data_IF_148110743647
#
_entry.id   IF_148110743647
#
_cell.length_a   1.000
_cell.length_b   1.000
_cell.length_c   1.000
_cell.angle_alpha   90.00
_cell.angle_beta   90.00
_cell.angle_gamma   90.00
#
_symmetry.space_group_name_H-M   'P 1'
#
loop_
_entity.id
_entity.type
_entity.pdbx_description
1 polymer ?
#
# COMPACT_ATOMS: atom_id res chain seq x y z
N UNK A 1 -0.96 50.25 6.67
CA UNK A 1 -2.31 50.25 6.62
C UNK A 1 -3.06 49.80 8.15
N UNK A 2 -3.09 50.90 8.63
CA UNK A 2 -3.32 51.01 9.81
C UNK A 2 -5.01 51.50 9.96
N UNK A 3 -6.22 50.26 10.18
CA UNK A 3 -7.49 50.87 10.10
C UNK A 3 -7.74 49.17 11.02
N UNK A 4 -8.79 49.67 12.10
CA UNK A 4 -9.23 48.07 12.27
C UNK A 4 -9.43 46.84 11.29
N UNK A 5 -10.44 47.45 9.86
CA UNK A 5 -10.30 46.28 9.00
C UNK A 5 -9.29 45.20 8.73
N UNK A 6 -7.93 46.70 8.11
CA UNK A 6 -7.42 46.09 7.79
C UNK A 6 -6.53 45.43 8.73
N UNK A 7 -6.48 45.51 10.62
CA UNK A 7 -5.68 44.87 11.16
C UNK A 7 -6.59 43.53 10.91
N UNK A 8 -8.11 43.22 11.12
CA UNK A 8 -8.92 41.59 10.84
C UNK A 8 -8.72 41.01 9.88
N UNK A 9 -8.08 41.85 8.54
CA UNK A 9 -7.53 40.83 7.24
C UNK A 9 -6.43 40.29 7.46
N UNK A 10 -5.73 40.95 7.88
CA UNK A 10 -4.35 40.30 8.49
C UNK A 10 -4.00 39.48 9.22
N UNK A 11 -4.92 39.38 10.66
CA UNK A 11 -5.08 38.36 11.36
C UNK A 11 -5.92 36.87 11.02
N UNK A 12 -6.85 37.53 10.05
CA UNK A 12 -7.73 36.39 9.37
C UNK A 12 -6.83 35.46 8.38
N UNK A 13 -5.45 36.41 7.60
CA UNK A 13 -4.92 35.52 7.42
C UNK A 13 -3.79 34.53 7.66
N UNK A 14 -3.07 35.45 8.74
CA UNK A 14 -2.67 34.78 9.88
C UNK A 14 -2.82 33.80 11.30
N UNK A 15 -4.00 33.27 11.01
CA UNK A 15 -4.32 32.45 11.97
C UNK A 15 -5.41 31.42 11.20
N UNK A 16 -6.14 31.61 10.02
CA UNK A 16 -6.64 31.02 8.82
C UNK A 16 -5.72 29.92 7.76
N UNK A 17 -5.18 31.23 7.18
CA UNK A 17 -4.31 30.44 5.96
C UNK A 17 -3.14 30.47 6.35
N UNK A 18 -1.87 30.65 6.84
CA UNK A 18 -0.74 30.54 6.80
C UNK A 18 -1.20 28.99 7.93
N UNK A 19 -1.76 28.23 8.89
CA UNK A 19 -1.36 26.94 9.92
C UNK A 19 -1.98 26.09 8.64
N UNK A 20 -2.88 26.21 7.42
CA UNK A 20 -3.41 25.81 6.64
C UNK A 20 -2.62 25.68 5.38
N UNK A 21 -1.53 26.29 5.18
CA UNK A 21 -0.08 26.13 3.75
C UNK A 21 0.59 25.45 4.66
N UNK A 22 1.00 25.58 6.19
CA UNK A 22 1.77 24.70 6.60
C UNK A 22 1.47 22.88 6.98
N UNK A 23 0.20 22.90 7.51
CA UNK A 23 -0.19 21.37 7.60
C UNK A 23 -0.44 21.07 5.88
N UNK A 24 -0.63 21.68 4.63
CA UNK A 24 -0.35 20.78 3.48
C UNK A 24 0.72 21.08 2.70
N UNK A 25 1.74 21.71 3.11
CA UNK A 25 3.36 21.78 3.23
C UNK A 25 4.35 20.16 3.74
N UNK A 26 3.40 19.70 5.08
CA UNK A 26 4.34 18.78 5.78
C UNK A 26 3.48 17.67 4.94
N UNK A 27 1.76 17.72 4.91
CA UNK A 27 1.12 16.87 3.76
C UNK A 27 2.08 16.16 2.78
N UNK A 28 2.64 17.70 2.25
CA UNK A 28 3.19 16.77 1.05
C UNK A 28 4.21 16.66 0.82
N UNK A 29 5.27 16.52 2.19
CA UNK A 29 6.32 16.04 2.19
C UNK A 29 6.39 14.66 2.79
N UNK A 30 4.96 14.12 3.43
CA UNK A 30 5.03 13.21 4.03
C UNK A 30 4.74 11.95 2.74
N UNK A 31 3.51 12.31 1.57
CA UNK A 31 3.15 12.15 0.53
C UNK A 31 4.38 11.89 0.10
N UNK A 32 5.24 12.48 -0.20
CA UNK A 32 6.58 12.30 -1.39
C UNK A 32 7.22 11.59 -0.49
N UNK A 33 7.61 11.66 0.39
CA UNK A 33 8.14 10.10 1.49
C UNK A 33 7.29 8.98 1.30
N UNK A 34 6.06 8.87 1.40
CA UNK A 34 5.68 7.66 0.87
C UNK A 34 5.47 7.16 -0.19
N UNK A 35 5.63 8.24 -1.52
CA UNK A 35 6.03 7.92 -3.03
C UNK A 35 7.24 7.10 -2.88
N UNK A 36 8.02 7.39 -2.05
CA UNK A 36 9.51 7.03 -2.22
C UNK A 36 9.42 5.82 -1.44
N UNK A 37 9.08 5.31 -0.45
CA UNK A 37 8.60 4.09 0.08
C UNK A 37 8.09 3.00 -0.50
N UNK A 38 7.01 2.91 -1.83
CA UNK A 38 6.25 2.74 -2.34
C UNK A 38 6.98 2.28 -3.36
N UNK A 39 7.49 2.89 -4.00
CA UNK A 39 8.52 2.84 -5.19
C UNK A 39 9.61 1.71 -4.66
N UNK A 40 10.43 2.23 -3.34
CA UNK A 40 11.64 1.10 -2.76
C UNK A 40 10.95 -0.28 -2.77
N UNK A 41 10.05 -0.60 -2.15
CA UNK A 41 9.13 -1.33 -1.85
C UNK A 41 8.70 -2.39 -3.28
N UNK A 42 8.49 -1.52 -4.10
CA UNK A 42 8.01 -2.38 -5.29
C UNK A 42 9.38 -2.67 -5.77
N UNK A 43 10.05 -2.12 -5.95
CA UNK A 43 11.42 -2.12 -6.75
C UNK A 43 12.80 -3.24 -5.85
N UNK A 44 12.62 -3.24 -4.55
CA UNK A 44 12.96 -4.29 -3.83
C UNK A 44 12.27 -5.80 -4.07
N UNK A 45 10.82 -5.79 -4.41
CA UNK A 45 10.14 -7.30 -4.27
C UNK A 45 10.79 -7.70 -5.84
N UNK A 46 10.79 -6.77 -6.81
CA UNK A 46 11.24 -7.40 -8.42
C UNK A 46 12.14 -6.14 -8.80
N UNK A 47 13.78 -6.79 -8.54
CA UNK A 47 14.34 -5.20 -9.01
C UNK A 47 14.60 -4.84 -10.70
N UNK A 48 14.38 -6.51 -11.18
CA UNK A 48 14.72 -6.47 -12.91
C UNK A 48 14.14 -5.33 -13.42
N UNK A 49 14.74 -5.05 -14.38
CA UNK A 49 13.55 -3.55 -15.11
C UNK A 49 12.59 -4.12 -15.99
N UNK A 50 12.61 -5.55 -16.39
CA UNK A 50 11.76 -5.94 -17.05
C UNK A 50 11.21 -7.54 -16.12
N UNK A 51 11.47 -7.54 -14.70
CA UNK A 51 10.54 -8.66 -13.91
C UNK A 51 9.01 -8.27 -14.19
N UNK A 52 8.56 -9.55 -14.04
CA UNK A 52 6.94 -9.76 -14.04
C UNK A 52 6.80 -10.23 -13.52
N UNK A 53 5.94 -9.94 -12.21
CA UNK A 53 5.13 -10.98 -11.49
C UNK A 53 3.85 -11.12 -11.73
N UNK A 54 2.86 -12.15 -12.01
CA UNK A 54 1.77 -12.28 -12.23
C UNK A 54 1.00 -13.38 -11.37
N UNK A 55 0.11 -13.09 -10.38
CA UNK A 55 -0.41 -13.55 -9.23
C UNK A 55 -1.45 -14.82 -10.34
N UNK A 56 -2.22 -14.53 -11.25
CA UNK A 56 -3.17 -15.16 -12.33
C UNK A 56 -2.25 -16.28 -13.18
N UNK A 57 -0.63 -15.93 -13.29
CA UNK A 57 -0.13 -16.66 -14.08
C UNK A 57 0.57 -18.11 -12.84
N UNK A 58 1.11 -17.36 -11.65
CA UNK A 58 1.45 -18.46 -10.46
C UNK A 58 0.40 -19.48 -10.24
N UNK A 59 -1.16 -18.82 -9.86
CA UNK A 59 -2.26 -19.59 -9.33
C UNK A 59 -2.73 -20.44 -10.51
N UNK A 60 -2.57 -19.97 -11.43
CA UNK A 60 -3.25 -21.25 -12.58
C UNK A 60 -2.36 -21.70 -13.50
N UNK A 61 -2.10 -20.96 -14.38
CA UNK A 61 -0.78 -21.53 -15.36
C UNK A 61 0.34 -22.53 -14.91
N UNK A 62 0.64 -22.10 -14.11
CA UNK A 62 2.33 -22.40 -13.60
C UNK A 62 1.94 -23.65 -12.51
N UNK A 63 0.72 -23.53 -11.59
CA UNK A 63 0.09 -24.78 -10.96
C UNK A 63 -0.06 -25.62 -11.89
N UNK A 64 -1.17 -25.58 -13.05
CA UNK A 64 -1.23 -26.33 -13.77
C UNK A 64 -0.42 -27.47 -14.55
N UNK A 65 1.05 -26.30 -14.57
CA UNK A 65 1.85 -26.75 -15.68
C UNK A 65 2.69 -28.12 -14.71
N UNK A 66 2.75 -27.63 -12.83
CA UNK A 66 3.53 -28.30 -12.17
C UNK A 66 2.38 -29.82 -12.07
N UNK A 67 1.09 -29.43 -11.95
CA UNK A 67 0.36 -30.80 -11.89
C UNK A 67 0.64 -31.81 -13.05
N UNK A 68 0.54 -31.34 -13.87
CA UNK A 68 0.75 -31.85 -15.30
C UNK A 68 2.10 -32.74 -15.29
N UNK A 69 3.04 -32.31 -14.89
CA UNK A 69 4.36 -32.70 -15.25
C UNK A 69 4.24 -33.55 -14.18
N UNK A 70 3.83 -33.65 -12.67
CA UNK A 70 3.56 -34.53 -11.60
C UNK A 70 2.30 -35.50 -12.18
N UNK A 71 1.56 -35.56 -12.86
CA UNK A 71 0.83 -36.44 -13.22
C UNK A 71 1.10 -37.71 -14.08
N UNK A 72 2.27 -36.62 -15.38
CA UNK A 72 2.99 -37.62 -16.69
C UNK A 72 4.07 -38.33 -15.58
N UNK A 73 5.13 -37.77 -14.87
CA UNK A 73 5.83 -38.22 -14.69
C UNK A 73 5.52 -40.06 -14.02
N UNK A 74 4.50 -39.36 -12.42
CA UNK A 74 4.12 -40.62 -12.03
C UNK A 74 3.47 -41.72 -13.10
N UNK A 75 2.54 -41.49 -13.93
CA UNK A 75 1.92 -42.23 -15.38
C UNK A 75 3.51 -43.08 -15.97
N UNK A 76 4.76 -42.30 -16.39
CA UNK A 76 5.51 -43.19 -17.48
C UNK A 76 6.54 -44.10 -16.50
N UNK A 77 6.40 -43.56 -14.74
CA UNK A 77 6.91 -44.39 -14.12
C UNK A 77 6.83 -45.99 -13.46
N UNK A 78 5.27 -45.47 -13.29
CA UNK A 78 4.34 -46.80 -13.26
C UNK A 78 4.36 -47.63 -14.53
N UNK A 79 4.22 -47.30 -15.82
CA UNK A 79 3.98 -47.62 -17.10
C UNK A 79 5.04 -48.32 -17.21
N UNK A 80 6.87 -47.78 -17.04
CA UNK A 80 7.72 -48.26 -17.40
C UNK A 80 7.78 -49.21 -16.36
N UNK A 81 7.59 -49.33 -15.49
CA UNK A 81 7.88 -50.55 -14.16
C UNK A 81 6.88 -51.30 -14.83
N UNK A 82 5.48 -51.21 -14.97
CA UNK A 82 4.40 -52.24 -15.36
C UNK A 82 5.65 -53.15 -16.40
N UNK A 83 5.68 -52.87 -17.43
CA UNK A 83 6.41 -53.48 -18.66
C UNK A 83 8.34 -54.19 -18.00
N UNK A 84 8.67 -53.76 -16.74
CA UNK A 84 9.91 -54.08 -16.53
C UNK A 84 9.41 -55.34 -15.72
N UNK A 85 8.54 -55.34 -15.01
CA UNK A 85 7.88 -56.43 -14.40
C UNK A 85 7.36 -57.60 -15.06
N UNK A 86 7.01 -57.96 -16.44
CA UNK A 86 6.86 -58.48 -17.20
C UNK A 86 7.82 -59.07 -17.75
N UNK A 87 8.73 -59.05 -17.55
CA UNK A 87 10.11 -59.83 -18.33
C UNK A 87 10.82 -59.73 -17.33
N UNK A 88 10.63 -59.68 -16.03
CA UNK A 88 11.20 -59.98 -14.45
C UNK A 88 11.74 -61.43 -14.54
N UNK A 89 11.00 -62.53 -15.28
CA UNK A 89 11.69 -63.97 -15.13
C UNK A 89 13.13 -63.98 -16.13
N UNK A 90 13.13 -63.12 -16.92
CA UNK A 90 14.32 -63.65 -17.85
C UNK A 90 15.81 -62.55 -17.59
N UNK A 91 15.06 -61.68 -16.93
CA UNK A 91 16.11 -60.98 -16.56
C UNK A 91 15.70 -59.48 -15.84
N UNK A 92 16.54 -59.74 -14.36
CA UNK A 92 16.47 -58.46 -13.36
C UNK A 92 17.01 -57.42 -13.55
N UNK A 93 16.09 -56.35 -13.97
CA UNK A 93 16.51 -54.93 -13.83
C UNK A 93 15.87 -53.90 -13.11
N UNK A 94 16.51 -52.88 -12.40
CA UNK A 94 16.07 -51.86 -11.49
C UNK A 94 14.89 -51.10 -12.10
N UNK A 95 13.65 -50.82 -11.05
CA UNK A 95 12.53 -50.12 -11.06
C UNK A 95 13.20 -48.88 -11.26
N UNK A 96 12.25 -47.30 -12.88
CA UNK A 96 12.21 -46.10 -12.49
C UNK A 96 11.80 -45.90 -11.00
N UNK A 97 12.53 -44.73 -10.94
CA UNK A 97 12.02 -43.97 -9.54
C UNK A 97 12.12 -42.31 -10.00
N UNK A 98 10.97 -41.97 -9.60
CA UNK A 98 10.90 -40.17 -9.68
C UNK A 98 10.65 -39.48 -8.50
N UNK A 99 11.59 -39.83 -7.38
CA UNK A 99 11.32 -39.25 -6.21
C UNK A 99 11.90 -37.67 -6.41
N UNK A 100 13.04 -37.86 -7.05
CA UNK A 100 13.92 -36.73 -6.61
C UNK A 100 13.09 -35.57 -7.74
N UNK A 101 12.47 -35.97 -8.80
CA UNK A 101 11.62 -35.29 -9.88
C UNK A 101 10.18 -34.70 -9.18
N UNK A 102 9.22 -35.39 -8.42
CA UNK A 102 8.65 -35.31 -7.24
C UNK A 102 8.86 -34.14 -6.37
N UNK A 103 9.85 -34.58 -5.70
CA UNK A 103 10.32 -33.58 -4.79
C UNK A 103 10.86 -32.27 -5.38
N UNK A 104 11.39 -32.00 -6.74
CA UNK A 104 12.18 -30.53 -7.66
C UNK A 104 10.57 -30.38 -7.74
N UNK A 105 9.18 -30.88 -8.16
CA UNK A 105 7.80 -30.70 -8.28
C UNK A 105 7.24 -29.49 -6.84
N UNK A 106 7.55 -30.29 -6.04
CA UNK A 106 7.05 -30.01 -4.61
C UNK A 106 7.80 -28.98 -4.39
N UNK A 107 8.87 -28.72 -4.41
CA UNK A 107 9.73 -27.23 -4.11
C UNK A 107 9.24 -26.29 -5.09
N UNK A 108 8.78 -26.47 -5.88
CA UNK A 108 8.70 -25.91 -7.28
C UNK A 108 6.92 -24.71 -6.88
N UNK A 109 5.89 -25.93 -6.23
CA UNK A 109 4.61 -25.36 -5.53
C UNK A 109 4.90 -24.70 -4.59
N UNK A 110 5.85 -24.90 -3.21
CA UNK A 110 6.32 -23.97 -2.30
C UNK A 110 7.00 -22.93 -2.91
N UNK A 111 7.45 -22.78 -3.27
CA UNK A 111 8.10 -21.26 -3.95
C UNK A 111 7.58 -20.65 -4.65
N UNK A 112 6.49 -21.11 -5.26
CA UNK A 112 5.35 -19.99 -6.13
C UNK A 112 4.50 -19.56 -5.22
N UNK A 113 3.99 -20.62 -4.27
CA UNK A 113 3.30 -19.53 -3.09
C UNK A 113 4.03 -19.16 -2.16
N UNK A 114 5.07 -19.27 -1.99
CA UNK A 114 6.17 -18.15 -1.09
C UNK A 114 5.66 -16.70 -1.86
N UNK A 115 6.19 -16.99 -2.97
CA UNK A 115 6.05 -15.51 -3.92
C UNK A 115 4.83 -14.96 -4.12
N UNK A 116 3.83 -15.68 -3.70
CA UNK A 116 2.15 -15.08 -3.66
C UNK A 116 2.23 -14.46 -2.27
N UNK A 117 2.34 -15.22 -1.45
CA UNK A 117 2.61 -14.30 0.18
C UNK A 117 3.10 -13.35 -0.12
N UNK A 118 4.31 -13.32 -0.02
CA UNK A 118 5.16 -12.02 -0.86
C UNK A 118 4.67 -10.89 -1.37
N UNK A 119 4.16 -11.42 -2.30
CA UNK A 119 2.97 -9.93 -3.33
C UNK A 119 1.80 -9.79 -2.25
N UNK A 120 1.04 -10.08 -1.54
CA UNK A 120 0.40 -10.36 -0.45
C UNK A 120 0.74 -9.05 0.26
N UNK A 121 1.86 -9.60 0.87
CA UNK A 121 2.76 -8.87 1.49
C UNK A 121 3.13 -7.45 1.63
N UNK A 122 3.65 -7.26 0.13
CA UNK A 122 3.92 -5.70 -0.42
C UNK A 122 2.78 -5.37 -0.39
N UNK A 123 1.44 -5.64 -0.94
CA UNK A 123 0.16 -5.13 -1.28
C UNK A 123 -0.26 -4.43 0.02
N UNK A 124 -0.02 -5.32 0.96
CA UNK A 124 -0.74 -4.33 1.98
C UNK A 124 0.14 -3.21 3.19
N UNK A 125 1.44 -3.88 2.68
CA UNK A 125 2.52 -2.90 3.48
C UNK A 125 2.19 -1.40 2.63
N UNK A 126 1.91 -1.73 1.05
CA UNK A 126 1.73 -0.16 0.48
C UNK A 126 0.70 0.53 0.91
N UNK A 127 -0.39 -0.45 1.40
CA UNK A 127 -1.92 0.14 1.58
C UNK A 127 -1.86 0.72 2.91
N UNK A 128 -0.70 0.38 4.31
CA UNK A 128 -0.80 1.06 5.07
C UNK A 128 -0.10 2.12 5.05
N UNK A 129 0.82 2.21 4.43
CA UNK A 129 1.67 3.86 3.88
C UNK A 129 0.95 4.81 3.65
N UNK A 130 -0.22 4.61 2.67
CA UNK A 130 -1.07 5.69 2.19
C UNK A 130 -2.27 5.34 3.11
N UNK A 131 -2.62 4.88 4.02
CA UNK A 131 -4.08 5.56 4.88
C UNK A 131 -3.86 6.57 6.37
N UNK A 132 -2.74 6.76 6.62
CA UNK A 132 -2.49 8.34 7.61
C UNK A 132 -2.76 9.69 6.20
N UNK A 133 -2.30 9.70 5.07
CA UNK A 133 -2.48 10.47 4.58
C UNK A 133 -3.80 10.27 3.88
N UNK A 134 -4.71 9.34 3.86
CA UNK A 134 -6.00 9.53 3.16
C UNK A 134 -6.99 10.23 4.46
N UNK A 135 -6.55 10.50 5.77
CA UNK A 135 -6.65 10.59 7.24
C UNK A 135 -6.39 12.65 7.15
N UNK A 136 -5.19 12.48 6.76
CA UNK A 136 -4.75 14.16 6.50
C UNK A 136 -5.67 14.78 5.61
N UNK A 137 -5.91 14.05 4.20
CA UNK A 137 -6.52 14.78 3.13
C UNK A 137 -7.56 15.23 3.80
N UNK A 138 -8.61 13.99 4.46
CA UNK A 138 -9.99 14.40 5.66
C UNK A 138 -10.14 15.48 6.10
N UNK A 139 -9.11 15.76 6.82
CA UNK A 139 -8.48 16.88 8.18
C UNK A 139 -8.43 18.12 7.05
N UNK A 140 -7.57 18.27 5.97
CA UNK A 140 -7.72 19.30 4.96
C UNK A 140 -9.22 19.67 4.40
N UNK A 141 -10.56 18.99 4.07
CA UNK A 141 -11.05 18.99 3.55
C UNK A 141 -12.04 19.63 4.31
N UNK A 142 -12.13 19.03 5.49
CA UNK A 142 -12.67 19.32 7.13
C UNK A 142 -12.79 20.82 7.35
N UNK A 143 -11.19 21.18 7.61
CA UNK A 143 -11.08 22.54 7.83
C UNK A 143 -11.47 23.24 6.76
N UNK A 144 -11.49 23.18 5.36
CA UNK A 144 -12.17 24.11 4.28
C UNK A 144 -13.29 24.32 4.18
N UNK A 145 -14.20 23.32 4.50
CA UNK A 145 -15.79 23.03 4.25
C UNK A 145 -15.87 23.97 6.07
N UNK A 146 -15.76 24.20 7.05
CA UNK A 146 -14.96 24.91 8.02
C UNK A 146 -14.98 26.41 7.81
N UNK A 147 -14.08 26.77 8.16
CA UNK A 147 -14.49 28.26 7.12
C UNK A 147 -15.25 28.70 6.21
N UNK A 148 -15.24 27.36 5.13
CA UNK A 148 -16.23 28.07 4.17
C UNK A 148 -18.01 28.24 5.16
N UNK A 149 -18.38 27.22 5.92
CA UNK A 149 -19.41 27.33 7.05
C UNK A 149 -19.68 28.80 7.51
N UNK A 150 -18.20 29.42 8.22
CA UNK A 150 -18.55 30.31 9.23
C UNK A 150 -18.25 31.51 8.35
N UNK A 151 -17.54 31.63 7.77
CA UNK A 151 -17.37 32.59 6.39
C UNK A 151 -18.96 33.01 5.53
N UNK A 152 -18.87 32.05 5.14
CA UNK A 152 -19.63 32.44 3.63
C UNK A 152 -21.89 31.90 3.91
N UNK A 153 -21.49 30.96 5.31
CA UNK A 153 -23.02 30.73 5.54
C UNK A 153 -23.48 31.12 6.51
N UNK A 154 -22.78 31.97 7.85
CA UNK A 154 -22.99 32.63 9.02
C UNK A 154 -22.80 33.82 8.68
N UNK A 155 -22.54 34.02 7.85
CA UNK A 155 -22.92 36.05 6.95
C UNK A 155 -21.74 36.47 8.00
N UNK A 156 -20.79 35.84 8.71
CA UNK A 156 -19.32 36.72 9.28
C UNK A 156 -18.14 37.47 7.89
N UNK A 157 -18.32 38.58 8.26
CA UNK A 157 -17.13 39.18 7.38
C UNK A 157 -15.77 39.05 7.88
N UNK A 158 -15.07 39.09 6.97
CA UNK A 158 -13.73 38.95 7.21
C UNK A 158 -13.44 40.24 7.99
N UNK A 159 -13.55 41.66 6.71
CA UNK A 159 -13.07 42.88 7.33
C UNK A 159 -13.47 42.99 9.04
N UNK A 160 -14.38 42.37 9.87
CA UNK A 160 -14.31 42.70 11.05
C UNK A 160 -14.39 41.61 11.96
N UNK A 161 -13.51 40.16 11.25
CA UNK A 161 -12.52 39.12 11.81
C UNK A 161 -11.92 39.36 13.33
N UNK A 162 -12.27 38.27 14.43
CA UNK A 162 -11.18 38.02 15.38
C UNK A 162 -11.08 37.16 15.54
N UNK A 163 -9.98 36.42 16.29
CA UNK A 163 -9.54 35.20 17.00
C UNK A 163 -10.64 34.38 17.80
N UNK A 164 -11.84 34.61 17.89
CA UNK A 164 -12.91 33.85 18.79
C UNK A 164 -13.86 33.63 17.71
N UNK A 165 -13.91 34.28 16.55
CA UNK A 165 -14.91 33.93 15.77
C UNK A 165 -14.79 32.15 15.00
N UNK A 166 -13.27 31.66 15.19
CA UNK A 166 -13.21 30.28 14.74
C UNK A 166 -13.05 29.34 16.00
N UNK A 167 -13.05 29.90 17.23
CA UNK A 167 -12.99 29.46 18.89
C UNK A 167 -14.14 28.09 18.64
N UNK A 168 -13.81 26.96 19.30
CA UNK A 168 -14.32 26.05 19.14
C UNK A 168 -15.29 25.03 17.95
N UNK A 169 -14.63 25.81 16.79
CA UNK A 169 -14.27 24.87 15.63
C UNK A 169 -13.27 23.52 15.22
N UNK A 170 -13.95 22.21 15.93
CA UNK A 170 -13.15 20.64 15.64
C UNK A 170 -12.32 21.16 14.51
N UNK A 171 -12.86 20.94 13.38
CA UNK A 171 -11.79 21.06 12.04
C UNK A 171 -10.73 21.75 12.17
N UNK A 172 -10.95 23.15 12.73
CA UNK A 172 -9.96 24.63 12.91
C UNK A 172 -8.83 24.07 13.83
N UNK A 173 -9.63 23.33 15.27
CA UNK A 173 -8.24 22.78 16.36
C UNK A 173 -7.69 21.91 15.68
N UNK A 174 -7.61 21.15 14.98
CA UNK A 174 -7.35 19.94 14.46
C UNK A 174 -6.07 20.19 13.88
N UNK A 175 -6.08 21.31 12.95
CA UNK A 175 -5.16 21.75 11.91
C UNK A 175 -4.21 22.34 13.17
N UNK A 176 -4.77 22.96 13.60
CA UNK A 176 -3.92 24.44 14.72
C UNK A 176 -2.95 23.38 15.64
N UNK A 177 -3.82 22.65 16.11
CA UNK A 177 -2.75 21.04 17.16
C UNK A 177 -1.19 20.72 16.71
N UNK A 178 -1.83 20.35 14.83
CA UNK A 178 -1.05 19.58 14.09
C UNK A 178 0.47 20.58 13.79
N UNK A 179 0.29 22.21 13.74
CA UNK A 179 0.83 23.03 12.95
C UNK A 179 1.82 23.84 14.07
N UNK A 180 1.12 23.83 15.88
CA UNK A 180 1.49 24.61 16.77
C UNK A 180 1.04 23.61 17.61
N UNK A 181 1.23 22.27 17.71
CA UNK A 181 1.42 21.47 19.22
C UNK A 181 1.85 22.29 20.37
N UNK A 182 1.14 22.07 21.74
CA UNK A 182 1.50 22.42 22.57
C UNK A 182 2.94 22.44 23.07
N UNK A 183 3.77 23.54 23.49
CA UNK A 183 4.62 23.43 24.25
C UNK A 183 4.66 22.86 25.37
N UNK A 184 5.28 21.34 25.30
CA UNK A 184 5.50 20.71 26.26
C UNK A 184 6.31 21.31 27.76
N UNK A 185 5.46 22.07 28.86
CA UNK A 185 5.86 22.72 29.92
C UNK A 185 5.90 21.94 30.77
#
# INVERSE_FOLDING_TARGET
MQGNTGTAIRSFFADVHEPFLQYLDNFLTEYDQALIQLKEAVHSYEPAADGLVQQSFLENDLEHGLQRVEDVTKGITDEVNHEIYKIQDIISLPLLDDHDLLRGIQQAKNNKNEVIEQLYALDRSQMNTLEPLLQELTVMKNYMANIKDVFYRESNSISTYDGSTLKNSSPYDEVIKEVHPPNDQ
#
